data_IF_910060133883
#
_entry.id   IF_910060133883
#
_cell.length_a   1.000
_cell.length_b   1.000
_cell.length_c   1.000
_cell.angle_alpha   90.00
_cell.angle_beta   90.00
_cell.angle_gamma   90.00
#
_symmetry.space_group_name_H-M   'P 1'
#
loop_
_entity.id
_entity.type
_entity.pdbx_description
1 polymer ?
#
# COMPACT_ATOMS: atom_id res chain seq x y z
N UNK A 1 -7.87 25.38 -8.07
CA UNK A 1 -7.55 24.59 -7.08
C UNK A 1 -6.61 25.31 -6.62
N UNK A 2 -6.53 26.42 -5.33
CA UNK A 2 -5.59 26.68 -4.27
C UNK A 2 -4.87 25.64 -3.74
N UNK A 3 -3.75 26.42 -3.37
CA UNK A 3 -2.51 25.82 -2.75
C UNK A 3 -3.03 24.40 -1.35
N UNK A 4 -3.90 25.50 -0.70
CA UNK A 4 -4.36 24.74 0.78
C UNK A 4 -5.46 23.76 0.62
N UNK A 5 -5.94 23.78 -0.21
CA UNK A 5 -7.18 22.32 -1.19
C UNK A 5 -6.19 21.49 -1.80
N UNK A 6 -5.26 21.79 -2.11
CA UNK A 6 -3.98 20.84 -2.81
C UNK A 6 -3.45 19.89 -1.62
N UNK A 7 -3.02 20.31 -0.85
CA UNK A 7 -2.32 20.09 0.48
C UNK A 7 -3.33 18.99 0.65
N UNK A 8 -4.89 19.39 1.62
CA UNK A 8 -5.36 18.43 2.17
C UNK A 8 -5.55 17.51 1.42
N UNK A 9 -5.88 17.65 0.28
CA UNK A 9 -6.24 16.43 -0.94
C UNK A 9 -4.79 15.49 -0.30
N UNK A 10 -3.48 15.67 -0.76
CA UNK A 10 -2.64 15.31 -0.88
C UNK A 10 -2.34 14.89 0.95
N UNK A 11 -1.96 14.77 1.59
CA UNK A 11 -2.20 14.79 3.07
C UNK A 11 -3.43 13.14 3.31
N UNK A 12 -4.38 13.57 2.63
CA UNK A 12 -5.65 12.29 2.76
C UNK A 12 -5.22 11.64 2.18
N UNK A 13 -4.64 11.49 0.71
CA UNK A 13 -4.03 10.74 -0.02
C UNK A 13 -2.90 9.54 0.76
N UNK A 14 -1.94 10.62 1.03
CA UNK A 14 -0.49 9.81 2.04
C UNK A 14 -1.30 8.94 3.13
N UNK A 15 -1.90 9.63 3.49
CA UNK A 15 -2.64 9.38 4.94
C UNK A 15 -3.40 7.65 4.53
N UNK A 16 -3.70 7.58 3.50
CA UNK A 16 -4.46 6.02 3.26
C UNK A 16 -3.04 5.24 2.45
N UNK A 17 -2.06 5.60 1.73
CA UNK A 17 -1.19 5.11 1.03
C UNK A 17 -0.22 4.27 2.34
N UNK A 18 -0.06 5.05 3.39
CA UNK A 18 0.50 4.82 4.57
C UNK A 18 0.06 3.86 5.34
N UNK A 19 -1.81 3.76 5.66
CA UNK A 19 -2.20 3.66 6.36
C UNK A 19 -2.66 2.25 5.95
N UNK A 20 -2.88 1.88 4.71
CA UNK A 20 -2.36 0.59 4.22
C UNK A 20 -1.49 -0.55 4.35
N UNK A 21 -0.13 0.20 4.52
CA UNK A 21 0.74 -0.85 4.97
C UNK A 21 0.69 -0.86 6.38
N UNK A 22 0.16 -0.30 6.71
CA UNK A 22 0.12 -0.23 8.42
C UNK A 22 -0.48 -1.44 8.48
N UNK A 23 -1.95 -1.47 8.35
CA UNK A 23 -2.72 -2.19 8.54
C UNK A 23 -2.18 -3.68 8.26
N UNK A 24 -1.48 -4.10 7.06
CA UNK A 24 -0.75 -5.12 6.28
C UNK A 24 -0.02 -5.67 7.77
N UNK A 25 0.78 -5.04 8.15
CA UNK A 25 2.29 -5.38 9.40
C UNK A 25 1.09 -5.32 10.43
N UNK A 26 0.12 -4.94 10.74
CA UNK A 26 -0.53 -5.38 12.02
C UNK A 26 -1.60 -6.56 11.70
N UNK A 27 -1.30 -7.29 10.58
CA UNK A 27 -2.64 -8.40 10.40
C UNK A 27 -4.02 -7.88 10.19
N UNK A 28 -4.50 -6.74 10.16
CA UNK A 28 -5.85 -6.24 10.21
C UNK A 28 -6.28 -6.40 8.88
N UNK A 29 -6.36 -6.58 7.49
CA UNK A 29 -6.64 -7.44 6.25
C UNK A 29 -8.10 -7.10 6.25
N UNK A 30 -8.78 -7.31 7.12
CA UNK A 30 -10.69 -7.28 7.22
C UNK A 30 -10.44 -5.09 7.35
N UNK A 31 -9.81 -4.44 7.63
CA UNK A 31 -9.65 -3.33 7.63
C UNK A 31 -9.29 -2.43 6.24
N UNK A 32 -8.76 -3.17 5.24
CA UNK A 32 -8.11 -2.95 4.10
C UNK A 32 -8.99 -2.10 3.22
N UNK A 33 -10.28 -3.05 2.72
CA UNK A 33 -11.50 -2.26 2.10
C UNK A 33 -12.05 -1.30 2.65
N UNK A 34 -11.56 -1.02 3.73
CA UNK A 34 -12.39 0.77 4.43
C UNK A 34 -11.71 1.47 3.77
N UNK A 35 -10.28 1.18 3.31
CA UNK A 35 -9.35 2.14 2.61
C UNK A 35 -9.26 2.51 1.52
N UNK A 36 -10.33 1.33 0.30
CA UNK A 36 -10.63 1.69 -1.15
C UNK A 36 -12.14 1.50 -1.40
N UNK A 37 -12.49 2.22 -2.90
CA UNK A 37 -13.24 2.19 -3.27
C UNK A 37 -13.95 0.54 -3.57
N UNK A 38 -15.65 0.56 -3.43
CA UNK A 38 -16.30 -0.73 -4.07
C UNK A 38 -15.16 -1.54 -4.91
N UNK A 39 -14.66 -1.26 -6.01
CA UNK A 39 -14.09 -1.65 -7.23
C UNK A 39 -13.21 -1.75 -7.27
N UNK A 40 -12.36 -0.99 -6.00
CA UNK A 40 -10.91 -0.95 -5.43
C UNK A 40 -9.94 -2.60 -6.05
N UNK A 41 -8.90 -2.36 -6.71
CA UNK A 41 -7.80 -3.69 -7.21
C UNK A 41 -6.40 -3.19 -6.41
N UNK A 42 -5.91 -4.34 -6.05
CA UNK A 42 -4.53 -4.12 -6.20
C UNK A 42 -3.87 -5.01 -7.05
N UNK A 43 -2.77 -4.13 -7.60
CA UNK A 43 -1.56 -5.45 -9.06
C UNK A 43 -0.90 -5.22 -8.62
N UNK A 44 -0.28 -6.82 -8.48
CA UNK A 44 1.38 -6.95 -8.24
C UNK A 44 1.50 -8.04 -9.40
N UNK A 45 2.68 -8.02 -10.05
CA UNK A 45 3.39 -8.75 -10.70
C UNK A 45 2.74 -8.80 -12.05
N UNK A 46 2.08 -7.89 -12.09
CA UNK A 46 1.23 -7.76 -13.76
C UNK A 46 -0.03 -8.15 -13.77
N UNK A 47 -0.76 -9.14 -12.34
CA UNK A 47 -2.04 -9.25 -11.72
C UNK A 47 -2.80 -8.23 -10.88
N UNK A 48 -3.66 -8.36 -12.15
CA UNK A 48 -4.47 -7.19 -10.83
C UNK A 48 -6.26 -8.52 -10.21
N UNK A 49 -6.21 -7.57 -8.61
CA UNK A 49 -6.48 -8.77 -7.88
C UNK A 49 -7.75 -7.35 -7.22
N UNK A 50 -8.88 -8.03 -7.59
CA UNK A 50 -9.68 -7.18 -6.40
C UNK A 50 -9.12 -7.62 -5.01
N UNK A 51 -9.88 -6.46 -3.89
CA UNK A 51 -8.89 -6.31 -2.88
C UNK A 51 -9.17 -7.39 -1.66
N UNK A 52 -10.38 -8.38 -1.96
CA UNK A 52 -10.77 -9.80 -1.76
C UNK A 52 -9.88 -10.64 -1.82
N UNK A 53 -9.62 -10.42 -3.11
CA UNK A 53 -8.47 -11.88 -3.63
C UNK A 53 -6.83 -11.07 -3.34
N UNK A 54 -6.80 -10.19 -2.99
CA UNK A 54 -5.45 -9.89 -2.70
C UNK A 54 -5.51 -10.22 -1.21
N UNK A 55 -6.38 -10.07 -0.12
CA UNK A 55 -6.46 -10.74 1.55
C UNK A 55 -6.27 -12.17 1.38
N UNK A 56 -7.33 -12.63 0.33
CA UNK A 56 -6.84 -14.82 0.65
C UNK A 56 -5.51 -14.92 0.42
N UNK A 57 -4.80 -13.85 -0.72
CA UNK A 57 -3.24 -14.40 -1.33
C UNK A 57 -2.46 -14.30 -0.14
N UNK A 58 -2.52 -12.75 0.29
CA UNK A 58 -1.46 -12.54 1.62
C UNK A 58 -1.86 -14.01 2.44
N UNK A 59 -2.54 -14.11 3.07
CA UNK A 59 -3.31 -15.01 3.92
C UNK A 59 -2.48 -16.80 3.87
N UNK A 60 -2.05 -16.91 2.62
CA UNK A 60 -1.16 -17.91 1.81
C UNK A 60 0.13 -17.94 2.31
N UNK A 61 0.92 -16.43 2.68
CA UNK A 61 1.97 -16.06 2.19
C UNK A 61 2.61 -16.50 3.93
N UNK A 62 3.69 -17.40 4.14
CA UNK A 62 4.29 -17.61 4.93
C UNK A 62 4.81 -16.76 5.89
N UNK A 63 5.25 -15.78 5.33
CA UNK A 63 5.75 -14.54 6.55
C UNK A 63 4.32 -14.48 7.84
N UNK A 64 5.15 -14.18 9.12
CA UNK A 64 4.17 -14.19 9.67
C UNK A 64 5.21 -12.44 10.63
N UNK A 65 5.79 -12.09 10.15
CA UNK A 65 6.25 -10.76 10.28
C UNK A 65 6.16 -9.86 9.59
N UNK A 66 6.28 -8.38 9.28
CA UNK A 66 6.18 -7.83 8.12
C UNK A 66 6.41 -6.13 8.72
N UNK A 67 7.19 -5.45 7.67
CA UNK A 67 7.40 -4.16 7.85
C UNK A 67 7.59 -3.61 6.56
N UNK A 68 6.38 -2.48 6.21
CA UNK A 68 6.12 -2.05 4.83
C UNK A 68 6.70 -0.47 5.22
N UNK A 69 7.65 -0.10 4.97
CA UNK A 69 8.24 1.58 5.27
C UNK A 69 7.40 2.13 3.48
N UNK A 70 7.06 3.08 3.80
CA UNK A 70 6.73 3.80 2.27
C UNK A 70 6.57 5.47 2.62
N UNK A 71 7.87 5.52 1.69
CA UNK A 71 8.19 6.87 1.17
C UNK A 71 7.88 7.61 0.15
N UNK A 72 8.49 8.89 0.41
CA UNK A 72 8.73 9.70 -0.76
C UNK A 72 7.36 9.76 -1.57
N UNK A 73 6.04 9.87 -1.54
CA UNK A 73 5.32 9.71 -2.33
C UNK A 73 5.09 10.88 -2.97
N UNK A 74 5.42 10.74 -4.09
CA UNK A 74 4.91 12.15 -5.27
C UNK A 74 3.84 12.08 -6.31
N UNK A 75 3.56 13.47 -6.09
CA UNK A 75 1.55 13.36 -6.81
C UNK A 75 2.07 14.02 -8.33
N UNK A 76 1.66 12.53 -9.22
CA UNK A 76 1.65 13.44 -10.76
C UNK A 76 0.82 14.49 -10.98
N UNK A 77 -0.48 14.33 -10.05
CA UNK A 77 -1.65 14.47 -10.70
C UNK A 77 -2.83 15.11 -9.36
N UNK A 78 -3.21 16.03 -8.77
CA UNK A 78 -3.94 16.52 -7.79
C UNK A 78 -5.20 17.03 -8.62
N UNK A 79 -6.11 16.50 -8.36
CA UNK A 79 -7.97 17.64 -8.62
C UNK A 79 -8.39 17.43 -7.45
N UNK A 80 -9.66 17.99 -7.89
CA UNK A 80 -10.97 17.91 -6.94
C UNK A 80 -11.50 16.66 -6.66
N UNK A 81 -11.44 15.72 -7.28
CA UNK A 81 -12.09 14.66 -6.66
C UNK A 81 -11.42 13.33 -7.01
N UNK A 82 -10.05 13.38 -7.95
CA UNK A 82 -9.21 12.22 -8.54
C UNK A 82 -7.71 12.89 -7.88
N UNK A 83 -6.85 12.10 -7.96
CA UNK A 83 -5.64 11.83 -7.33
C UNK A 83 -4.59 10.83 -8.01
N UNK A 84 -3.40 11.12 -8.09
CA UNK A 84 -2.12 10.29 -8.88
C UNK A 84 -0.89 10.54 -8.19
N UNK A 85 -0.63 9.19 -7.37
CA UNK A 85 0.56 9.62 -6.57
C UNK A 85 1.85 8.13 -6.81
N UNK A 86 2.97 8.09 -7.01
CA UNK A 86 3.90 7.12 -7.05
C UNK A 86 5.13 7.43 -5.56
N UNK A 87 5.01 6.15 -4.85
CA UNK A 87 5.60 6.21 -3.30
C UNK A 87 6.78 5.12 -3.81
N UNK A 88 7.66 4.91 -2.69
CA UNK A 88 8.72 4.11 -2.66
C UNK A 88 8.32 2.81 -1.52
N UNK A 89 8.53 1.86 -1.60
CA UNK A 89 8.11 0.83 -0.39
C UNK A 89 9.56 0.14 -0.24
N UNK A 90 9.51 -0.29 1.21
CA UNK A 90 10.62 -1.11 1.45
C UNK A 90 10.04 -2.69 2.39
N UNK A 91 10.38 -3.78 2.18
CA UNK A 91 9.23 -4.81 2.76
C UNK A 91 10.63 -5.40 3.01
N UNK A 92 10.37 -5.62 4.40
CA UNK A 92 11.25 -6.50 5.75
C UNK A 92 10.32 -7.28 5.44
N UNK A 93 10.56 -8.88 5.94
CA UNK A 93 9.75 -9.97 6.44
C UNK A 93 10.54 -10.72 6.90
N UNK A 94 9.81 -11.89 8.27
CA UNK A 94 10.60 -12.72 8.97
C UNK A 94 9.28 -13.78 9.08
N UNK A 95 9.53 -15.25 8.60
CA UNK A 95 8.87 -16.78 8.62
C UNK A 95 9.15 -17.50 9.14
N UNK A 96 9.09 -17.40 10.50
CA UNK A 96 10.13 -18.28 11.52
C UNK A 96 9.59 -18.32 13.01
N UNK A 97 10.01 -19.05 14.05
CA UNK A 97 9.50 -18.74 14.72
C UNK A 97 10.52 -18.38 16.19
N UNK A 98 11.36 -17.55 15.93
CA UNK A 98 12.22 -17.25 17.13
C UNK A 98 11.12 -16.04 17.76
N UNK A 99 11.71 -15.32 18.69
CA UNK A 99 10.91 -14.23 19.57
C UNK A 99 11.62 -12.92 18.85
N UNK A 100 11.11 -12.05 18.94
CA UNK A 100 11.87 -10.32 19.23
C UNK A 100 13.07 -10.35 20.25
N UNK A 101 13.80 -9.70 19.06
CA UNK A 101 13.78 -9.23 17.89
C UNK A 101 14.14 -10.16 17.04
N UNK A 102 13.38 -10.28 15.33
CA UNK A 102 13.57 -11.26 14.85
C UNK A 102 14.95 -10.86 14.22
N UNK A 103 15.67 -11.93 13.05
CA UNK A 103 16.86 -12.11 12.70
C UNK A 103 16.63 -11.06 11.11
N UNK A 104 18.00 -10.51 10.70
CA UNK A 104 17.47 -9.61 9.87
C UNK A 104 18.18 -9.44 9.21
N UNK A 105 17.58 -9.82 7.44
CA UNK A 105 19.14 -10.59 6.55
C UNK A 105 18.87 -9.59 4.99
N UNK A 106 18.49 -8.10 6.06
CA UNK A 106 18.30 -7.39 4.05
C UNK A 106 16.50 -6.96 4.32
N UNK A 107 16.00 -6.04 3.22
CA UNK A 107 15.08 -6.02 2.33
C UNK A 107 15.02 -7.18 1.60
N UNK A 108 13.49 -7.77 1.68
CA UNK A 108 13.05 -8.46 1.03
C UNK A 108 12.63 -8.07 -0.20
N UNK A 109 12.28 -6.77 -0.69
CA UNK A 109 11.72 -6.40 -1.54
C UNK A 109 11.64 -4.72 -1.68
N UNK A 110 12.30 -4.33 -2.65
CA UNK A 110 12.14 -2.85 -3.10
C UNK A 110 11.35 -2.18 -4.08
N UNK A 111 10.50 -1.38 -4.00
CA UNK A 111 9.63 -1.27 -5.16
C UNK A 111 9.07 0.25 -4.60
N UNK A 112 7.92 0.20 -6.00
CA UNK A 112 7.56 1.47 -5.92
C UNK A 112 6.18 0.79 -5.65
N UNK A 113 4.47 1.89 -5.51
CA UNK A 113 3.21 1.48 -5.33
C UNK A 113 3.17 2.93 -6.14
N UNK A 114 2.01 2.76 -7.23
CA UNK A 114 1.24 3.12 -8.46
C UNK A 114 0.00 3.66 -8.04
N UNK A 115 -0.31 4.48 -7.36
CA UNK A 115 -1.89 4.18 -6.77
C UNK A 115 -2.49 5.80 -7.41
N UNK A 116 -3.49 5.55 -8.03
CA UNK A 116 -5.06 6.26 -8.12
C UNK A 116 -5.84 6.52 -6.88
N UNK A 117 -6.07 7.70 -6.58
CA UNK A 117 -7.10 8.24 -5.36
C UNK A 117 -8.59 8.78 -5.97
N UNK A 118 -9.51 9.14 -5.31
CA UNK A 118 -11.10 9.02 -5.69
C UNK A 118 -11.57 9.99 -4.63
N UNK A 119 -11.97 10.34 -4.52
CA UNK A 119 -12.98 11.47 -3.36
C UNK A 119 -14.49 10.78 -3.73
N UNK A 120 -14.68 9.96 -2.66
CA UNK A 120 -16.27 9.44 -2.61
C UNK A 120 -16.90 10.18 -2.00
N UNK A 121 -18.62 9.83 -1.76
CA UNK A 121 -19.04 10.39 -0.67
C UNK A 121 -18.92 9.90 0.95
N UNK A 122 -17.92 8.99 0.87
CA UNK A 122 -17.79 8.40 2.12
C UNK A 122 -16.12 9.61 2.36
N UNK A 123 -15.65 10.05 1.72
CA UNK A 123 -14.17 10.78 1.75
C UNK A 123 -12.93 9.98 0.81
N UNK A 124 -12.04 10.33 0.34
CA UNK A 124 -10.89 10.01 0.04
C UNK A 124 -11.11 8.51 -0.19
N UNK A 125 -10.49 7.74 -1.25
CA UNK A 125 -10.90 6.22 -1.03
C UNK A 125 -9.44 6.19 -2.28
N UNK A 126 -8.88 4.80 -2.29
CA UNK A 126 -7.62 4.29 -3.08
C UNK A 126 -8.55 3.61 -3.94
N UNK A 127 -8.81 4.05 -5.10
CA UNK A 127 -8.78 3.06 -6.31
C UNK A 127 -8.62 2.01 -6.99
N UNK A 128 -7.16 2.37 -7.20
CA UNK A 128 -6.54 1.12 -7.01
C UNK A 128 -4.54 1.10 -6.57
N UNK A 129 -3.99 0.36 -6.45
CA UNK A 129 -2.94 0.58 -5.77
C UNK A 129 -1.96 -0.83 -6.71
N UNK A 130 -0.96 -0.35 -7.51
CA UNK A 130 -0.57 -1.17 -8.42
C UNK A 130 1.16 -1.56 -7.52
N UNK A 131 1.66 -2.54 -7.24
CA UNK A 131 2.84 -2.86 -6.73
C UNK A 131 4.19 -3.17 -8.05
N UNK A 132 4.76 -2.28 -7.47
CA UNK A 132 5.81 -2.74 -9.21
C UNK A 132 7.17 -2.85 -8.38
N UNK A 133 8.63 -4.62 -8.62
CA UNK A 133 9.39 -4.57 -7.46
C UNK A 133 10.33 -4.21 -8.42
N UNK A 134 11.27 -3.34 -7.71
CA UNK A 134 12.44 -2.75 -8.54
C UNK A 134 13.66 -3.30 -8.31
N UNK A 135 13.74 -3.92 -6.89
CA UNK A 135 14.86 -5.15 -6.23
C UNK A 135 13.97 -6.00 -5.57
N UNK A 136 14.85 -6.95 -5.69
CA UNK A 136 14.19 -8.27 -4.65
C UNK A 136 15.19 -9.45 -4.09
N UNK A 137 15.29 -9.57 -3.34
CA UNK A 137 16.07 -10.49 -2.38
C UNK A 137 16.37 -11.55 -3.20
N UNK A 138 17.50 -12.36 -3.57
CA UNK A 138 18.00 -13.45 -4.25
C UNK A 138 17.37 -14.34 -3.11
N UNK A 139 16.98 -15.47 -4.35
CA UNK A 139 16.42 -16.62 -3.47
C UNK A 139 17.69 -17.63 -2.79
#
# INVERSE_FOLDING_TARGET
MDPSEELIIKDKCRELSLRFGRLQDERCYNDLPKLMTEDGTYTRLGEKLTILDFIEWVGTMPANKTRHFVTDIDFSEVREASAKGVSYYTLYLYGGETNSPYPLDGPFVVGEYHEKFVKTDEGWKIKSREAQIIFRKPK
#
